data_IF_133510846652
#
_entry.id   IF_133510846652
#
_cell.length_a   1.000
_cell.length_b   1.000
_cell.length_c   1.000
_cell.angle_alpha   90.00
_cell.angle_beta   90.00
_cell.angle_gamma   90.00
#
_symmetry.space_group_name_H-M   'P 1'
#
loop_
_entity.id
_entity.type
_entity.pdbx_description
1 polymer ?
#
# COMPACT_ATOMS: atom_id res chain seq x y z
N UNK A 1 2.36 -23.47 -23.85
CA UNK A 1 3.24 -23.12 -22.25
C UNK A 1 3.91 -21.86 -22.55
N UNK A 2 3.17 -20.74 -22.42
CA UNK A 2 4.14 -19.42 -22.13
C UNK A 2 5.12 -19.20 -20.87
N UNK A 3 6.08 -20.25 -20.99
CA UNK A 3 7.35 -19.72 -19.66
C UNK A 3 8.36 -18.78 -20.23
N UNK A 4 7.66 -17.65 -21.33
CA UNK A 4 8.51 -16.90 -21.94
C UNK A 4 8.39 -15.70 -21.26
N UNK A 5 7.71 -15.30 -19.97
CA UNK A 5 7.46 -13.85 -19.09
C UNK A 5 7.60 -13.87 -17.70
N UNK A 6 8.18 -14.91 -17.54
CA UNK A 6 8.14 -15.05 -16.33
C UNK A 6 10.22 -14.72 -15.73
N UNK A 7 10.72 -13.74 -16.67
CA UNK A 7 12.52 -13.37 -15.99
C UNK A 7 12.58 -13.80 -14.23
N UNK A 8 13.53 -14.58 -14.08
CA UNK A 8 13.79 -14.54 -12.03
C UNK A 8 13.90 -12.91 -12.03
N UNK A 9 13.12 -12.68 -11.12
CA UNK A 9 13.54 -10.74 -10.76
C UNK A 9 14.88 -10.70 -9.94
N UNK A 10 16.18 -10.06 -10.54
CA UNK A 10 16.81 -9.52 -10.01
C UNK A 10 17.37 -7.91 -10.16
N UNK A 11 17.23 -7.48 -9.31
CA UNK A 11 17.37 -6.09 -8.80
C UNK A 11 16.57 -5.07 -8.61
N UNK A 12 16.20 -4.70 -7.40
CA UNK A 12 15.28 -3.18 -6.93
C UNK A 12 14.21 -2.79 -7.96
N UNK A 13 13.99 -2.84 -9.34
CA UNK A 13 12.59 -2.39 -9.67
C UNK A 13 11.51 -3.18 -10.42
N UNK A 14 10.95 -3.54 -9.67
CA UNK A 14 9.36 -4.53 -9.62
C UNK A 14 8.05 -3.52 -9.54
N UNK A 15 8.34 -3.22 -10.80
CA UNK A 15 7.27 -2.09 -11.03
C UNK A 15 6.10 -3.52 -11.78
N UNK A 16 5.48 -4.00 -11.50
CA UNK A 16 4.68 -4.67 -11.66
C UNK A 16 3.01 -4.92 -12.43
N UNK A 17 2.74 -4.83 -13.55
CA UNK A 17 1.77 -5.06 -14.15
C UNK A 17 0.99 -6.31 -14.25
N UNK A 18 -0.05 -6.40 -12.83
CA UNK A 18 -0.15 -8.21 -12.92
C UNK A 18 -0.95 -8.73 -13.65
N UNK A 19 -1.73 -8.07 -14.94
CA UNK A 19 -2.34 -8.90 -15.51
C UNK A 19 -3.24 -7.50 -16.66
N UNK A 20 -3.80 -7.72 -18.03
CA UNK A 20 -4.35 -7.04 -18.46
C UNK A 20 -5.20 -7.46 -18.75
N UNK A 21 -6.86 -6.77 -18.61
CA UNK A 21 -8.47 -7.38 -18.42
C UNK A 21 -8.50 -7.15 -20.34
N UNK A 22 -9.55 -7.94 -20.95
CA UNK A 22 -10.12 -7.80 -22.36
C UNK A 22 -10.66 -6.71 -22.76
N UNK A 23 -10.55 -5.34 -21.42
CA UNK A 23 -11.50 -4.36 -21.92
C UNK A 23 -10.20 -3.21 -22.13
N UNK A 24 -8.40 -3.72 -21.99
CA UNK A 24 -7.50 -2.91 -22.44
C UNK A 24 -7.21 -2.60 -20.51
N UNK A 25 -7.45 -2.69 -19.56
CA UNK A 25 -7.64 -2.43 -18.08
C UNK A 25 -6.57 -2.62 -17.48
N UNK A 26 -5.47 -2.33 -16.72
CA UNK A 26 -4.31 -2.86 -16.35
C UNK A 26 -4.50 -3.15 -14.61
N UNK A 27 -4.50 -4.22 -14.32
CA UNK A 27 -4.10 -4.55 -12.42
C UNK A 27 -2.58 -4.08 -12.47
N UNK A 28 -2.21 -3.34 -11.30
CA UNK A 28 -1.15 -3.21 -10.83
C UNK A 28 -1.21 -3.29 -9.27
N UNK A 29 0.40 -3.08 -8.90
CA UNK A 29 0.81 -3.64 -7.51
C UNK A 29 1.51 -2.06 -7.09
N UNK A 30 1.23 -1.34 -5.98
CA UNK A 30 2.44 -0.79 -5.44
C UNK A 30 2.76 -0.96 -3.95
N UNK A 31 3.52 -0.79 -3.68
CA UNK A 31 4.05 -0.89 -1.91
C UNK A 31 4.58 0.13 -1.66
N UNK A 32 4.58 0.62 0.13
CA UNK A 32 5.48 1.28 0.40
C UNK A 32 5.65 1.18 1.55
N UNK A 33 6.58 1.26 2.46
CA UNK A 33 7.22 0.35 3.61
C UNK A 33 7.70 1.78 4.66
N UNK A 34 6.95 2.04 5.91
CA UNK A 34 7.48 3.07 6.67
C UNK A 34 8.09 2.44 7.85
N UNK A 35 9.13 3.01 8.54
CA UNK A 35 9.68 2.29 9.89
C UNK A 35 9.94 3.71 10.85
N UNK A 36 9.82 2.94 12.15
CA UNK A 36 10.26 3.94 12.84
C UNK A 36 8.96 4.11 14.26
N UNK A 37 8.57 5.13 15.12
CA UNK A 37 7.63 5.29 15.86
C UNK A 37 6.63 5.24 15.02
N UNK A 38 5.30 4.58 14.93
CA UNK A 38 4.10 5.21 14.68
C UNK A 38 2.75 4.98 15.52
N UNK A 39 1.68 5.94 14.71
CA UNK A 39 0.67 6.43 15.48
C UNK A 39 1.05 7.08 16.63
N UNK A 40 2.22 8.16 16.52
CA UNK A 40 2.36 8.77 17.45
C UNK A 40 1.36 10.39 17.71
N UNK A 41 0.63 10.07 18.63
CA UNK A 41 -0.29 11.28 19.40
C UNK A 41 -0.19 12.12 19.93
N UNK A 42 -0.58 13.20 20.64
CA UNK A 42 -1.08 13.95 21.25
C UNK A 42 -0.85 13.87 22.49
N UNK A 43 -0.55 13.63 24.34
CA UNK A 43 -0.67 12.95 25.44
C UNK A 43 -2.16 13.42 25.71
N UNK A 44 -3.25 12.52 25.34
CA UNK A 44 -4.66 12.57 25.51
C UNK A 44 -5.64 12.33 24.39
N UNK A 45 -5.20 12.02 22.94
CA UNK A 45 -5.44 11.28 22.53
C UNK A 45 -5.98 9.77 22.41
N UNK A 46 -6.99 9.32 22.54
CA UNK A 46 -7.51 8.08 22.22
C UNK A 46 -7.47 7.27 21.11
N UNK A 47 -7.08 8.22 19.75
CA UNK A 47 -7.37 6.96 18.69
C UNK A 47 -5.86 8.22 17.90
N UNK A 48 -4.92 7.53 17.84
CA UNK A 48 -3.55 8.02 16.98
C UNK A 48 -3.58 8.10 15.52
N UNK A 49 -3.47 8.59 14.76
CA UNK A 49 -2.93 8.36 12.98
C UNK A 49 -1.69 7.99 12.42
N UNK A 50 -1.92 8.13 11.40
CA UNK A 50 -0.38 8.06 10.52
C UNK A 50 -1.20 7.99 9.38
N UNK A 51 -0.06 8.73 8.76
CA UNK A 51 -0.48 8.92 7.03
C UNK A 51 0.21 8.49 6.45
N UNK A 52 -0.11 6.93 5.00
CA UNK A 52 0.73 6.25 4.59
C UNK A 52 0.43 6.73 2.58
N UNK A 53 1.36 7.06 1.94
CA UNK A 53 1.13 6.83 0.16
C UNK A 53 1.59 5.97 -0.50
N UNK A 54 1.08 5.29 -1.13
CA UNK A 54 1.25 3.81 -1.60
C UNK A 54 0.97 4.53 -3.65
N UNK A 55 2.44 4.67 -3.80
CA UNK A 55 2.60 4.49 -5.86
C UNK A 55 1.77 3.44 -6.12
N UNK A 56 1.45 3.04 -7.36
CA UNK A 56 0.80 2.21 -8.35
C UNK A 56 1.35 2.80 -9.62
N UNK A 57 3.03 2.18 -9.59
CA UNK A 57 3.87 2.95 -10.58
C UNK A 57 3.13 2.62 -12.33
N UNK A 58 2.56 1.46 -12.54
CA UNK A 58 2.41 0.95 -14.01
C UNK A 58 0.97 1.29 -13.86
N UNK A 59 0.53 1.78 -13.04
CA UNK A 59 -0.95 3.26 -14.03
C UNK A 59 -0.56 4.34 -13.99
N UNK A 60 -1.74 5.15 -15.21
CA UNK A 60 -0.68 6.54 -15.11
C UNK A 60 -1.96 7.31 -13.94
N UNK A 61 -3.32 6.95 -13.64
CA UNK A 61 -4.17 6.73 -13.08
C UNK A 61 -5.11 5.42 -12.25
N UNK A 62 -5.75 5.85 -11.31
CA UNK A 62 -6.41 4.53 -10.81
C UNK A 62 -7.91 5.18 -10.54
N UNK A 63 -8.08 3.90 -11.12
CA UNK A 63 -10.12 4.24 -11.60
C UNK A 63 -10.22 3.54 -9.65
N UNK A 64 -10.13 2.13 -9.57
CA UNK A 64 -10.49 1.61 -8.76
C UNK A 64 -9.32 0.73 -7.82
N UNK A 65 -9.48 0.75 -6.68
CA UNK A 65 -8.74 -0.38 -5.88
C UNK A 65 -9.09 -1.48 -5.25
N UNK A 66 -8.29 -2.71 -6.07
CA UNK A 66 -9.02 -3.87 -4.94
C UNK A 66 -8.93 -4.31 -4.14
N UNK A 67 -7.32 -4.18 -3.19
CA UNK A 67 -7.17 -4.64 -2.40
C UNK A 67 -6.19 -3.43 -1.94
N UNK A 68 -6.17 -3.47 -0.25
CA UNK A 68 -5.25 -2.99 0.39
C UNK A 68 -4.64 -3.99 1.90
N UNK A 69 -3.59 -4.30 1.55
CA UNK A 69 -3.05 -5.35 2.69
C UNK A 69 -2.01 -4.13 3.41
N UNK A 70 -2.01 -4.57 4.79
CA UNK A 70 -1.20 -3.95 5.88
C UNK A 70 -0.61 -5.04 6.72
N UNK A 71 0.58 -5.06 6.92
CA UNK A 71 2.04 -5.94 7.79
C UNK A 71 2.73 -5.03 8.33
N UNK A 72 2.53 -5.45 9.48
CA UNK A 72 3.41 -4.96 11.06
C UNK A 72 4.42 -5.67 11.57
N UNK A 73 5.74 -5.06 11.49
CA UNK A 73 6.75 -6.16 11.76
C UNK A 73 7.83 -5.66 13.19
N UNK A 74 8.18 -5.73 14.41
CA UNK A 74 7.70 -6.48 15.05
C UNK A 74 5.59 -7.37 14.82
N UNK A 75 5.51 -8.17 15.31
CA UNK A 75 3.45 -8.30 14.64
C UNK A 75 3.22 -8.16 16.62
N UNK A 76 2.88 -6.67 16.42
CA UNK A 76 2.13 -6.55 18.02
C UNK A 76 0.70 -6.50 17.78
N UNK A 77 -0.40 -6.72 18.62
CA UNK A 77 -1.97 -6.75 18.93
C UNK A 77 -1.90 -5.51 18.65
N UNK A 78 -2.11 -4.96 17.36
CA UNK A 78 -2.41 -4.16 17.10
C UNK A 78 -3.33 -3.66 16.41
N UNK A 79 -5.05 -3.40 16.68
CA UNK A 79 -5.94 -3.22 15.39
C UNK A 79 -5.48 -1.53 14.49
N UNK A 80 -5.16 -2.19 13.73
CA UNK A 80 -4.64 -1.05 12.41
C UNK A 80 -6.15 -0.91 11.64
N UNK A 81 -7.04 0.29 11.92
CA UNK A 81 -8.12 0.66 10.96
C UNK A 81 -7.57 1.77 10.24
N UNK A 82 -7.84 1.60 8.75
CA UNK A 82 -7.85 2.55 7.57
C UNK A 82 -9.32 3.75 7.78
N UNK A 83 -9.11 4.90 8.04
CA UNK A 83 -10.06 5.21 8.36
C UNK A 83 -10.69 6.20 7.10
N UNK A 84 -9.63 6.76 5.95
CA UNK A 84 -9.69 7.48 4.79
C UNK A 84 -8.78 7.30 3.89
N UNK A 85 -9.45 7.06 2.51
CA UNK A 85 -8.88 6.89 1.55
C UNK A 85 -9.06 7.12 0.41
N UNK A 86 -7.48 8.55 0.07
CA UNK A 86 -7.85 9.23 -1.04
C UNK A 86 -6.93 8.79 -2.32
N UNK A 87 -7.46 8.70 -3.64
CA UNK A 87 -6.92 8.00 -4.39
C UNK A 87 -6.58 9.92 -5.67
N UNK A 88 -5.21 10.05 -5.82
CA UNK A 88 -4.73 11.13 -6.87
C UNK A 88 -3.99 10.62 -7.67
N UNK A 89 -4.23 10.78 -8.54
CA UNK A 89 -3.07 10.35 -9.97
C UNK A 89 -3.15 8.71 -9.79
N UNK A 90 -1.59 8.11 -9.56
CA UNK A 90 -1.26 6.94 -9.41
C UNK A 90 -0.90 6.58 -8.13
N UNK A 91 -1.18 7.24 -7.11
CA UNK A 91 -1.28 7.25 -5.55
C UNK A 91 -2.29 6.90 -4.78
N UNK A 92 -2.18 6.54 -3.95
CA UNK A 92 -3.25 6.00 -2.80
C UNK A 92 -2.61 6.38 -1.91
N UNK A 93 -3.02 7.25 -1.10
CA UNK A 93 -3.04 7.76 -0.07
C UNK A 93 -4.15 7.57 1.17
N UNK A 94 -3.83 6.96 2.72
CA UNK A 94 -4.52 6.44 3.25
C UNK A 94 -3.86 7.06 4.64
N UNK A 95 -5.21 7.09 5.25
CA UNK A 95 -4.74 7.74 6.85
C UNK A 95 -5.27 6.49 7.92
N UNK A 96 -4.51 5.53 8.55
CA UNK A 96 -4.14 4.65 9.54
C UNK A 96 -4.42 5.08 10.88
N UNK A 97 -5.18 4.52 11.70
CA UNK A 97 -5.67 4.68 13.27
C UNK A 97 -5.52 3.77 13.77
N UNK A 98 -4.60 4.40 15.07
CA UNK A 98 -4.42 2.93 16.31
C UNK A 98 -4.30 3.59 17.56
N UNK A 99 -5.07 2.74 18.47
CA UNK A 99 -5.52 3.18 19.99
C UNK A 99 -4.26 2.93 20.73
N UNK A 100 -2.73 2.64 20.13
CA UNK A 100 -1.58 2.14 20.49
C UNK A 100 -0.24 2.78 19.72
N UNK A 101 0.23 3.53 20.17
CA UNK A 101 1.66 3.99 19.65
C UNK A 101 2.70 2.94 19.50
N UNK A 102 3.53 3.24 18.56
CA UNK A 102 4.45 1.82 18.56
C UNK A 102 5.78 2.29 18.30
N UNK A 103 6.97 1.89 18.94
CA UNK A 103 8.05 2.38 18.95
C UNK A 103 8.84 1.28 18.00
N UNK A 104 9.47 1.82 17.40
CA UNK A 104 10.80 0.73 16.50
C UNK A 104 9.81 0.03 15.48
N UNK A 105 8.84 0.28 14.84
CA UNK A 105 8.26 -0.63 14.21
C UNK A 105 8.41 -0.55 12.52
N UNK A 106 7.76 -1.46 11.91
CA UNK A 106 8.31 -0.96 10.12
C UNK A 106 7.01 -2.24 9.92
N UNK A 107 6.03 -0.85 9.30
CA UNK A 107 4.40 -0.78 8.46
C UNK A 107 4.81 -0.94 7.20
N UNK A 108 4.42 -2.10 6.51
CA UNK A 108 4.17 -2.13 5.04
C UNK A 108 2.88 -2.15 4.26
N UNK A 109 2.46 -1.49 3.68
CA UNK A 109 1.25 -1.42 3.10
C UNK A 109 1.07 -1.54 1.46
N UNK A 110 0.63 -2.31 1.19
CA UNK A 110 0.41 -2.98 0.00
C UNK A 110 -1.27 -2.40 -1.15
N UNK A 111 -0.80 -2.11 -2.43
CA UNK A 111 -2.13 -1.68 -2.98
C UNK A 111 -2.32 -2.48 -3.95
N UNK A 112 -3.31 -3.03 -4.56
CA UNK A 112 -3.36 -3.43 -5.48
C UNK A 112 -4.55 -2.44 -6.44
N UNK A 113 -4.13 -2.27 -7.41
CA UNK A 113 -5.58 -1.51 -8.42
C UNK A 113 -5.54 -1.67 -9.54
N UNK A 114 -6.70 -0.80 -10.31
CA UNK A 114 -6.92 -1.16 -11.62
C UNK A 114 -6.96 0.05 -12.11
N UNK A 115 -6.49 0.29 -13.10
CA UNK A 115 -6.77 1.95 -14.11
C UNK A 115 -6.19 1.78 -15.60
N UNK A 116 -6.75 2.70 -16.48
CA UNK A 116 -5.75 2.64 -18.00
C UNK A 116 -4.66 2.42 -17.62
N UNK A 117 -3.44 2.18 -18.98
CA UNK A 117 -2.69 1.78 -19.00
C UNK A 117 -1.71 3.03 -19.46
#
# INVERSE_FOLDING_TARGET
MPDKYFDTPSGYNKHGQIAVLQDGRVIAYGKNVKSGDLFTGAVGDTVKCETIYVRVPDLRMIEYVLNVQFDISPTECINITHLGKKITGNVVGMTLASHKAVTGVTLTAEVIAIGPP
#
